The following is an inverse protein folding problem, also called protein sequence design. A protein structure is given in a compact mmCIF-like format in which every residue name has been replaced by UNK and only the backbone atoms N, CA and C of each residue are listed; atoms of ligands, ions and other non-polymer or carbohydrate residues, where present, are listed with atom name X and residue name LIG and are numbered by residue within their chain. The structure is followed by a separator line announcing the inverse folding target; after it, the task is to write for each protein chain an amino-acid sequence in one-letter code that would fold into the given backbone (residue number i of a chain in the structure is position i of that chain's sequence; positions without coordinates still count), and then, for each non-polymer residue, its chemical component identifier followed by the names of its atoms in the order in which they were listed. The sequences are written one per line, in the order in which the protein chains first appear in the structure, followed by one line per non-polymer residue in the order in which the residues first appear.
data_IF_611059847377
#
_entry.id   IF_611059847377
#
_cell.length_a   1.000
_cell.length_b   1.000
_cell.length_c   1.000
_cell.angle_alpha   90.00
_cell.angle_beta   90.00
_cell.angle_gamma   90.00
#
_symmetry.space_group_name_H-M   'P 1'
#
loop_
_entity.id
_entity.type
_entity.pdbx_description
1 polymer ?
#
# COMPACT_ATOMS: atom_id res chain seq x y z
N UNK A 1 -4.04 24.07 2.63
CA UNK A 1 -4.35 22.58 2.27
C UNK A 1 -3.22 21.53 2.71
N UNK A 2 -3.43 20.22 3.47
CA UNK A 2 -1.63 20.01 3.69
C UNK A 2 -1.65 18.67 2.48
N UNK A 3 -0.41 18.99 2.04
CA UNK A 3 -0.04 18.31 0.57
C UNK A 3 0.28 16.62 0.99
N UNK A 4 -1.03 15.74 1.06
CA UNK A 4 -1.02 14.27 1.08
C UNK A 4 -2.14 13.92 0.91
N UNK A 5 -2.13 12.73 0.14
CA UNK A 5 -3.32 11.92 -0.32
C UNK A 5 -4.31 11.78 0.59
N UNK A 6 -4.42 11.38 1.72
CA UNK A 6 -5.06 11.15 2.86
C UNK A 6 -5.10 11.75 4.44
N UNK A 7 -6.71 12.04 4.49
CA UNK A 7 -6.54 12.55 6.30
C UNK A 7 -7.31 11.80 7.20
N UNK A 8 -7.57 10.33 6.39
CA UNK A 8 -8.34 9.13 7.36
C UNK A 8 -7.45 7.66 6.83
N UNK A 9 -7.46 6.93 7.50
CA UNK A 9 -7.09 5.75 7.49
C UNK A 9 -7.87 4.92 8.06
N UNK A 10 -8.02 3.33 8.29
CA UNK A 10 -8.28 2.21 8.51
C UNK A 10 -7.13 1.38 8.74
N UNK A 11 -7.35 0.66 9.86
CA UNK A 11 -6.43 -0.02 10.52
C UNK A 11 -7.31 -1.23 10.84
N UNK A 12 -6.65 -2.43 10.80
CA UNK A 12 -6.94 -3.83 11.71
C UNK A 12 -6.32 -3.87 13.00
N UNK A 13 -6.70 -4.47 13.94
CA UNK A 13 -5.23 -5.18 14.77
C UNK A 13 -4.73 -6.34 14.62
N UNK A 14 -4.04 -6.87 14.64
CA UNK A 14 -3.39 -8.22 14.33
C UNK A 14 -4.26 -9.04 14.93
N UNK A 15 -4.38 -9.91 14.61
CA UNK A 15 -4.67 -11.59 15.00
C UNK A 15 -4.07 -12.53 15.41
N UNK A 16 -4.05 -13.76 15.77
CA UNK A 16 -3.17 -14.80 16.58
C UNK A 16 -2.64 -15.31 15.58
N UNK A 17 -3.83 -15.33 14.74
CA UNK A 17 -3.51 -16.07 13.34
C UNK A 17 -2.70 -16.04 12.48
N UNK A 18 -2.26 -14.25 12.36
CA UNK A 18 -1.06 -13.55 11.61
C UNK A 18 -0.16 -14.41 11.60
N UNK A 19 0.10 -15.42 12.27
CA UNK A 19 1.38 -16.34 12.68
C UNK A 19 1.56 -17.01 11.39
N UNK A 20 0.48 -17.24 10.57
CA UNK A 20 0.28 -18.23 9.48
C UNK A 20 -0.36 -17.41 8.22
N UNK A 21 -0.14 -15.56 8.32
CA UNK A 21 -0.10 -14.81 7.09
C UNK A 21 0.39 -15.51 6.44
N UNK A 22 0.41 -15.16 4.54
CA UNK A 22 0.85 -16.01 3.35
C UNK A 22 2.29 -15.52 3.70
N UNK A 23 3.51 -15.99 3.28
CA UNK A 23 4.84 -15.04 3.34
C UNK A 23 5.44 -15.83 1.68
N UNK A 24 6.79 -14.51 1.62
CA UNK A 24 7.57 -15.60 0.64
C UNK A 24 7.93 -16.67 0.88
N UNK A 25 8.75 -17.47 0.41
CA UNK A 25 9.27 -18.93 0.80
C UNK A 25 10.32 -17.96 1.21
N UNK A 26 10.63 -19.03 2.41
CA UNK A 26 11.46 -19.13 3.31
C UNK A 26 11.41 -17.46 4.50
N UNK A 27 10.65 -17.01 4.11
CA UNK A 27 10.32 -16.14 5.27
C UNK A 27 10.34 -16.45 6.41
N UNK A 28 9.07 -17.24 6.67
CA UNK A 28 8.79 -17.89 8.02
C UNK A 28 9.74 -18.68 8.46
N UNK A 29 11.00 -19.50 7.97
CA UNK A 29 11.82 -19.83 8.63
C UNK A 29 13.50 -18.70 8.77
N UNK A 30 13.39 -18.01 8.20
CA UNK A 30 14.23 -16.32 8.70
C UNK A 30 13.95 -15.70 10.34
N UNK A 31 12.55 -15.38 10.33
CA UNK A 31 12.07 -14.87 10.97
C UNK A 31 11.08 -15.58 12.20
N UNK A 32 11.40 -15.66 13.84
CA UNK A 32 10.14 -15.98 14.71
C UNK A 32 9.22 -14.81 15.08
N UNK A 33 8.28 -15.12 14.47
CA UNK A 33 6.96 -14.33 14.87
C UNK A 33 7.21 -14.50 16.37
N UNK A 34 6.06 -12.98 16.89
CA UNK A 34 6.12 -12.74 18.61
C UNK A 34 4.70 -11.81 17.88
N UNK A 35 3.63 -12.38 18.60
CA UNK A 35 2.05 -12.00 18.75
C UNK A 35 2.26 -10.09 19.28
N UNK A 36 2.87 -10.82 20.51
CA UNK A 36 2.91 -9.17 21.54
C UNK A 36 3.73 -8.61 20.78
N UNK A 37 5.22 -8.23 19.92
CA UNK A 37 5.49 -7.86 19.44
C UNK A 37 4.76 -7.44 18.04
N UNK A 38 4.11 -7.86 17.49
CA UNK A 38 3.13 -7.55 16.58
C UNK A 38 2.16 -6.63 16.70
N UNK A 39 1.53 -6.97 17.78
CA UNK A 39 0.44 -6.17 18.85
C UNK A 39 1.09 -4.71 19.07
N UNK A 40 2.53 -4.44 19.39
CA UNK A 40 2.81 -3.41 19.91
C UNK A 40 3.63 -2.63 19.04
N UNK A 41 4.09 -3.14 17.87
CA UNK A 41 4.99 -2.60 16.67
C UNK A 41 3.43 -2.14 15.85
N UNK A 42 2.25 -2.15 15.74
CA UNK A 42 0.98 -2.09 15.32
C UNK A 42 0.38 -0.95 15.85
N UNK A 43 0.58 -0.88 17.07
CA UNK A 43 0.13 0.57 18.45
C UNK A 43 0.90 1.58 17.90
N UNK A 44 2.18 1.38 18.02
CA UNK A 44 3.25 2.18 17.70
C UNK A 44 2.69 2.89 16.41
N UNK A 45 2.24 2.33 15.10
CA UNK A 45 1.76 2.71 13.83
C UNK A 45 0.68 3.32 13.82
N UNK A 46 -0.11 3.17 14.70
CA UNK A 46 -1.55 3.67 14.73
C UNK A 46 -1.03 5.09 15.55
N UNK A 47 -0.06 5.20 16.33
CA UNK A 47 0.36 6.35 17.16
C UNK A 47 0.76 7.36 16.50
N UNK A 48 1.56 6.81 15.83
CA UNK A 48 2.55 7.69 14.58
C UNK A 48 1.76 8.41 13.94
N UNK A 49 1.00 7.21 13.24
CA UNK A 49 -0.35 8.04 12.27
C UNK A 49 -1.01 9.43 13.03
N UNK A 50 -1.63 9.35 14.20
CA UNK A 50 -2.17 10.16 15.04
C UNK A 50 -1.29 11.50 15.74
N UNK A 51 -0.09 11.39 15.72
CA UNK A 51 0.80 12.01 16.33
C UNK A 51 1.08 13.38 14.60
N UNK A 52 0.85 12.92 13.66
CA UNK A 52 0.77 13.56 12.41
C UNK A 52 -0.82 13.84 12.13
N UNK A 53 -1.66 14.26 13.13
CA UNK A 53 -3.05 14.76 12.63
C UNK A 53 -3.81 13.99 11.74
N UNK A 54 -3.65 12.60 11.33
CA UNK A 54 -4.36 11.45 10.68
C UNK A 54 -5.11 10.95 11.27
N UNK A 55 -6.55 11.13 11.02
CA UNK A 55 -7.71 10.42 11.88
C UNK A 55 -7.38 8.66 11.43
N UNK A 56 -7.23 7.75 12.85
CA UNK A 56 -6.86 6.47 12.29
C UNK A 56 -8.27 5.97 13.46
N UNK A 57 -8.83 4.84 12.22
CA UNK A 57 -9.94 4.13 13.34
C UNK A 57 -9.19 2.95 12.82
N UNK A 58 -9.47 2.60 13.89
CA UNK A 58 -8.70 0.53 14.04
C UNK A 58 -9.72 -0.25 14.49
N UNK A 59 -10.46 -1.32 13.21
CA UNK A 59 -10.86 -2.35 13.33
C UNK A 59 -10.70 -3.42 14.31
N UNK A 60 -11.59 -4.46 15.03
CA UNK A 60 -10.81 -5.15 15.67
C UNK A 60 -10.66 -6.41 14.67
N UNK A 61 -9.43 -7.37 15.48
CA UNK A 61 -8.99 -8.06 14.34
C UNK A 61 -9.93 -9.38 13.95
N UNK A 62 -9.38 -9.94 12.81
CA UNK A 62 -10.15 -11.40 12.36
C UNK A 62 -9.50 -12.34 12.13
N UNK A 63 -9.41 -13.34 13.68
CA UNK A 63 -8.70 -14.42 13.54
C UNK A 63 -9.00 -15.36 12.54
N UNK A 64 -10.07 -15.64 11.48
CA UNK A 64 -10.43 -16.17 10.70
C UNK A 64 -9.25 -15.95 9.06
N UNK A 65 -8.96 -15.05 9.48
CA UNK A 65 -8.04 -14.22 8.12
C UNK A 65 -6.70 -13.67 9.17
N UNK A 66 -5.95 -14.82 8.70
CA UNK A 66 -4.56 -14.40 8.88
C UNK A 66 -3.65 -13.01 8.66
N UNK A 67 -4.30 -12.80 7.39
CA UNK A 67 -3.72 -11.72 6.65
C UNK A 67 -4.49 -10.06 6.76
N UNK A 68 -5.28 -10.07 7.38
CA UNK A 68 -6.38 -9.44 7.84
C UNK A 68 -6.02 -7.98 8.46
N UNK A 69 -4.83 -8.04 8.89
CA UNK A 69 -4.32 -6.58 9.20
C UNK A 69 -3.88 -6.18 8.33
N UNK A 70 -3.29 -6.83 6.94
CA UNK A 70 -2.77 -5.94 5.66
C UNK A 70 -4.14 -5.33 4.61
N UNK A 71 -4.81 -4.20 5.54
CA UNK A 71 -6.08 -3.56 4.70
C UNK A 71 -5.86 -3.25 3.67
N UNK A 72 -4.38 -2.42 3.37
CA UNK A 72 -4.21 -2.28 1.80
C UNK A 72 -4.72 -3.33 0.74
N UNK A 73 -4.80 -3.79 0.68
CA UNK A 73 -5.33 -5.23 -0.49
C UNK A 73 -6.37 -5.15 -0.58
N UNK A 74 -7.20 -4.76 0.68
CA UNK A 74 -9.33 -4.57 0.13
C UNK A 74 -9.80 -3.87 -0.63
N UNK A 75 -8.75 -2.95 -0.93
CA UNK A 75 -9.87 -1.87 -1.72
C UNK A 75 -8.54 -0.62 -2.54
N UNK A 76 -9.25 -0.11 -3.69
CA UNK A 76 -8.45 1.30 -4.13
C UNK A 76 -9.11 2.00 -3.94
N UNK A 77 -9.17 2.92 -3.46
CA UNK A 77 -9.90 4.63 -2.86
C UNK A 77 -9.48 5.70 -3.98
N UNK A 78 -10.57 6.03 -5.09
CA UNK A 78 -10.61 7.62 -5.85
C UNK A 78 -11.22 8.69 -4.97
N UNK A 79 -10.69 8.88 -3.62
CA UNK A 79 -11.57 9.83 -2.91
C UNK A 79 -12.18 10.97 -3.76
N UNK A 80 -11.05 11.62 -4.33
CA UNK A 80 -11.64 13.06 -5.22
C UNK A 80 -12.75 12.29 -5.92
N UNK A 81 -12.93 11.02 -6.51
CA UNK A 81 -14.28 10.56 -7.76
C UNK A 81 -15.44 10.39 -6.83
N UNK A 82 -14.92 10.22 -5.45
CA UNK A 82 -16.40 9.15 -4.64
C UNK A 82 -16.22 7.95 -4.72
N UNK A 83 -15.67 7.58 -5.70
CA UNK A 83 -15.25 5.96 -6.11
C UNK A 83 -14.31 5.20 -5.22
N UNK A 84 -14.68 3.85 -5.02
CA UNK A 84 -13.71 2.71 -4.33
C UNK A 84 -14.16 1.64 -4.93
N UNK A 85 -13.04 0.92 -5.69
CA UNK A 85 -12.67 -0.45 -5.95
C UNK A 85 -12.68 -1.63 -4.90
N UNK A 86 -13.72 -2.30 -4.88
CA UNK A 86 -13.97 -3.55 -4.06
C UNK A 86 -12.91 -4.41 -4.38
N UNK A 87 -11.49 -4.64 -3.87
CA UNK A 87 -10.89 -5.89 -3.81
C UNK A 87 -11.42 -7.40 -4.04
N UNK A 88 -10.81 -8.44 -5.65
CA UNK A 88 -11.08 -9.49 -5.25
C UNK A 88 -9.46 -10.20 -5.66
N UNK A 89 -9.48 -10.67 -4.20
CA UNK A 89 -8.34 -11.39 -4.05
C UNK A 89 -7.50 -12.28 -5.12
N UNK A 90 -6.46 -12.34 -5.40
CA UNK A 90 -5.93 -13.62 -6.09
C UNK A 90 -5.58 -14.95 -5.35
N UNK A 91 -5.16 -14.55 -4.45
CA UNK A 91 -4.71 -15.48 -2.84
C UNK A 91 -6.42 -16.23 -2.75
N UNK A 92 -6.64 -17.25 -3.10
CA UNK A 92 -8.32 -17.53 -2.68
C UNK A 92 -8.01 -17.58 -1.57
N UNK A 93 -7.37 -17.62 -0.09
CA UNK A 93 -7.55 -17.95 1.43
C UNK A 93 -7.49 -16.89 2.16
N UNK A 94 -7.71 -16.02 1.61
CA UNK A 94 -7.96 -14.47 1.52
C UNK A 94 -8.96 -13.85 0.99
N UNK A 95 -10.09 -14.62 0.16
CA UNK A 95 -11.29 -14.01 -0.23
C UNK A 95 -12.13 -13.56 0.60
N UNK A 96 -12.66 -12.93 0.94
CA UNK A 96 -14.12 -12.72 2.20
C UNK A 96 -13.59 -11.27 3.12
N UNK A 97 -12.40 -10.99 2.71
CA UNK A 97 -11.60 -9.71 3.40
C UNK A 97 -12.49 -8.98 3.70
N UNK A 98 -12.53 -8.74 2.25
CA UNK A 98 -12.78 -7.40 1.03
C UNK A 98 -14.54 -6.94 1.77
N UNK A 99 -15.25 -8.28 2.29
CA UNK A 99 -16.78 -7.60 3.07
C UNK A 99 -16.46 -6.54 3.80
N UNK A 100 -15.58 -7.07 4.76
CA UNK A 100 -15.40 -5.99 5.80
C UNK A 100 -14.72 -4.89 5.67
N UNK A 101 -14.71 -4.53 4.54
CA UNK A 101 -14.29 -3.06 4.32
C UNK A 101 -15.80 -2.57 3.34
N UNK A 102 -16.33 -2.98 3.28
CA UNK A 102 -17.58 -2.57 2.12
C UNK A 102 -18.65 -1.65 2.75
N UNK A 103 -18.99 -2.16 4.12
CA UNK A 103 -19.81 -1.09 5.17
C UNK A 103 -19.00 -0.19 5.34
N UNK A 104 -17.41 -0.24 5.33
CA UNK A 104 -16.80 1.24 5.94
C UNK A 104 -16.83 1.86 4.62
N UNK A 105 -16.68 1.60 3.59
CA UNK A 105 -16.34 2.66 2.23
C UNK A 105 -17.56 2.85 2.02
N UNK A 106 -19.15 2.38 2.46
CA UNK A 106 -20.57 2.90 2.20
C UNK A 106 -20.52 3.67 2.63
N UNK A 107 -20.26 3.95 4.15
CA UNK A 107 -20.66 4.55 4.93
C UNK A 107 -19.64 5.95 4.68
N UNK A 108 -18.92 5.83 4.17
CA UNK A 108 -17.87 7.19 3.60
C UNK A 108 -18.68 7.91 2.74
N UNK A 109 -19.55 7.03 2.21
CA UNK A 109 -20.66 7.67 1.50
C UNK A 109 -19.63 7.35 -0.76
N UNK A 110 -19.36 6.34 -0.45
CA UNK A 110 -18.43 5.75 -1.84
C UNK A 110 -19.31 4.83 -2.51
N UNK A 111 -19.17 5.39 -3.69
CA UNK A 111 -19.65 4.61 -4.95
C UNK A 111 -19.18 3.21 -4.86
N UNK A 112 -19.06 1.88 -4.93
CA UNK A 112 -18.03 0.89 -4.84
C UNK A 112 -18.34 -0.09 -5.89
N UNK A 113 -17.45 -0.20 -7.02
CA UNK A 113 -17.41 -0.95 -8.04
C UNK A 113 -16.43 -2.29 -7.39
N UNK A 114 -16.91 -3.43 -7.18
CA UNK A 114 -16.41 -4.69 -7.34
C UNK A 114 -15.89 -5.19 -8.03
N UNK A 115 -14.42 -5.70 -8.19
CA UNK A 115 -13.66 -6.31 -9.50
C UNK A 115 -14.61 -7.84 -9.45
N UNK A 116 -14.91 -8.22 -10.31
CA UNK A 116 -15.51 -9.82 -11.00
C UNK A 116 -14.67 -10.90 -11.44
N UNK A 117 -14.99 -11.75 -11.62
CA UNK A 117 -14.39 -12.79 -12.01
C UNK A 117 -14.62 -12.57 -13.79
N UNK A 118 -13.48 -13.12 -14.15
CA UNK A 118 -12.02 -13.29 -14.37
C UNK A 118 -10.95 -12.29 -13.27
N UNK A 119 -11.11 -11.30 -13.39
CA UNK A 119 -10.55 -10.65 -12.53
C UNK A 119 -10.03 -10.60 -11.43
N UNK A 120 -8.64 -10.42 -10.87
CA UNK A 120 -8.14 -10.09 -9.41
C UNK A 120 -7.49 -9.09 -9.71
N UNK A 121 -7.81 -8.29 -8.54
CA UNK A 121 -6.92 -7.26 -8.31
C UNK A 121 -7.19 -7.14 -6.29
N UNK A 122 -5.41 -6.36 -6.29
CA UNK A 122 -5.45 -6.30 -4.68
C UNK A 122 -4.79 -4.83 -4.73
N UNK A 123 -5.40 -3.78 -3.69
CA UNK A 123 -4.81 -2.67 -3.86
C UNK A 123 -3.23 -2.73 -3.50
N UNK A 124 -2.14 -3.66 -2.91
CA UNK A 124 -0.77 -3.44 -2.88
C UNK A 124 0.18 -3.62 -4.14
N UNK A 125 -1.01 -4.06 -5.07
CA UNK A 125 -0.33 -3.92 -6.84
C UNK A 125 -0.71 -2.64 -7.09
N UNK A 126 -1.46 -1.19 -6.50
CA UNK A 126 -1.97 0.13 -6.86
C UNK A 126 -1.38 1.47 -6.30
N UNK A 127 -0.30 1.86 -7.18
CA UNK A 127 0.30 2.97 -6.50
C UNK A 127 -0.35 4.02 -7.00
N UNK A 128 -1.52 4.48 -6.09
CA UNK A 128 -2.61 5.74 -6.33
C UNK A 128 -1.38 7.61 -6.19
N UNK A 129 -0.98 7.88 -7.12
CA UNK A 129 -0.44 9.20 -7.21
C UNK A 129 -1.41 10.50 -6.93
N UNK A 130 -0.91 12.08 -6.65
CA UNK A 130 -1.67 13.29 -7.19
C UNK A 130 -1.81 13.59 -8.13
N UNK A 131 -1.09 13.24 -9.31
CA UNK A 131 -0.49 13.50 -10.34
C UNK A 131 -1.55 13.51 -11.50
N UNK A 132 -2.54 12.50 -10.99
CA UNK A 132 -3.31 12.07 -12.33
C UNK A 132 -3.09 10.82 -12.87
N UNK A 133 -2.21 10.43 -12.30
CA UNK A 133 -1.41 8.81 -12.90
C UNK A 133 -1.58 7.82 -11.85
N UNK A 134 -1.67 6.80 -12.15
CA UNK A 134 -1.97 5.19 -11.62
C UNK A 134 -1.34 4.39 -11.41
N UNK A 135 0.05 3.68 -11.20
CA UNK A 135 0.62 2.73 -11.45
C UNK A 135 0.26 1.33 -10.72
N UNK A 136 -0.33 0.29 -12.08
CA UNK A 136 -1.07 -0.95 -11.36
C UNK A 136 -0.15 -1.86 -12.02
N UNK A 137 0.11 -2.83 -10.96
CA UNK A 137 1.25 -3.83 -11.02
C UNK A 137 0.49 -4.74 -11.30
N UNK A 138 1.10 -5.92 -12.66
CA UNK A 138 0.74 -7.05 -13.02
C UNK A 138 1.81 -8.52 -12.36
N UNK A 139 0.96 -9.04 -11.13
CA UNK A 139 1.45 -9.81 -10.38
C UNK A 139 0.79 -11.22 -10.19
N UNK A 140 1.19 -12.02 -9.58
CA UNK A 140 0.42 -13.21 -8.81
C UNK A 140 -0.98 -13.04 -8.25
N UNK A 141 -0.91 -11.42 -7.70
CA UNK A 141 -2.40 -11.11 -7.25
C UNK A 141 -3.33 -10.29 -7.99
N UNK A 142 -2.77 -9.76 -8.77
CA UNK A 142 -3.28 -8.48 -9.56
C UNK A 142 -3.44 -9.27 -11.20
N UNK A 143 -4.40 -9.39 -11.89
CA UNK A 143 -4.06 -9.66 -13.41
C UNK A 143 -5.07 -8.24 -14.56
N UNK A 144 -4.80 -8.98 -15.53
CA UNK A 144 -5.23 -7.83 -16.86
C UNK A 144 -6.93 -7.31 -16.21
N UNK A 145 -7.51 -8.03 -16.13
CA UNK A 145 -8.97 -8.07 -16.05
C UNK A 145 -9.34 -7.06 -15.02
N UNK A 146 -8.57 -7.31 -14.19
CA UNK A 146 -8.58 -6.27 -12.76
C UNK A 146 -8.57 -5.13 -12.70
N UNK A 147 -7.27 -4.96 -13.73
CA UNK A 147 -6.43 -3.59 -14.05
C UNK A 147 -7.86 -2.80 -15.26
N UNK A 148 -8.45 -3.69 -15.90
CA UNK A 148 -9.21 -2.70 -16.84
C UNK A 148 -10.51 -2.75 -15.85
N UNK A 149 -10.87 -3.23 -14.75
CA UNK A 149 -12.14 -2.83 -13.77
C UNK A 149 -11.68 -1.48 -13.06
N UNK A 150 -10.17 -1.56 -12.76
CA UNK A 150 -9.40 -0.02 -12.27
C UNK A 150 -9.79 1.35 -13.63
N UNK A 151 -9.38 0.69 -14.69
CA UNK A 151 -9.42 1.67 -15.40
C UNK A 151 -10.83 2.18 -16.38
N UNK A 152 -12.04 1.70 -15.64
CA UNK A 152 -13.04 1.77 -16.51
C UNK A 152 -14.13 2.66 -15.51
N UNK A 153 -13.36 2.12 -13.88
CA UNK A 153 -14.02 2.81 -12.37
C UNK A 153 -13.36 4.41 -12.96
N UNK A 154 -11.91 4.72 -13.36
CA UNK A 154 -11.75 6.05 -13.47
C UNK A 154 -10.94 6.37 -14.74
N UNK A 155 -12.22 7.22 -15.53
CA UNK A 155 -11.63 7.15 -17.30
C UNK A 155 -10.93 8.30 -17.03
N UNK A 156 -10.38 9.47 -16.15
CA UNK A 156 -10.27 10.48 -16.23
C UNK A 156 -8.84 10.48 -15.62
N UNK A 157 -8.18 8.56 -15.10
CA UNK A 157 -6.88 8.46 -14.72
C UNK A 157 -6.07 7.76 -15.57
N UNK A 158 -4.93 8.45 -15.89
CA UNK A 158 -4.21 7.52 -16.42
C UNK A 158 -3.44 6.05 -15.69
N UNK A 159 -3.98 5.03 -16.04
CA UNK A 159 -3.07 3.81 -15.36
C UNK A 159 -2.24 3.77 -16.05
N UNK A 160 -1.09 3.59 -15.78
CA UNK A 160 0.00 2.88 -16.27
C UNK A 160 0.28 1.57 -15.97
N UNK A 161 0.35 0.66 -16.55
CA UNK A 161 0.38 -0.92 -16.44
C UNK A 161 1.98 -1.14 -16.47
N UNK A 162 2.65 -1.89 -15.58
CA UNK A 162 4.07 -2.58 -15.22
C UNK A 162 3.99 -3.57 -14.40
N UNK A 163 4.66 -4.41 -14.94
CA UNK A 163 5.04 -5.93 -14.22
C UNK A 163 5.59 -5.83 -12.88
N UNK A 164 4.79 -5.94 -11.24
CA UNK A 164 5.42 -6.28 -10.02
C UNK A 164 6.78 -6.77 -10.20
N UNK A 165 7.88 -6.71 -8.73
CA UNK A 165 8.86 -7.41 -8.90
C UNK A 165 9.47 -7.44 -7.21
N UNK A 166 8.15 -8.30 -6.77
CA UNK A 166 7.84 -8.78 -5.62
C UNK A 166 6.61 -9.23 -5.15
N UNK A 167 5.85 -9.65 -4.45
CA UNK A 167 4.46 -9.96 -3.98
C UNK A 167 3.92 -9.12 -4.74
N UNK A 168 3.65 -7.40 -4.82
CA UNK A 168 3.04 -6.55 -5.08
C UNK A 168 4.02 -6.12 -5.69
N UNK A 169 3.40 -4.75 -6.17
CA UNK A 169 3.71 -3.50 -7.03
C UNK A 169 4.86 -2.52 -5.64
N UNK A 170 4.06 -2.61 -4.79
CA UNK A 170 4.29 -1.52 -3.21
C UNK A 170 5.15 -2.41 -2.47
N UNK A 171 5.37 -3.81 -2.54
CA UNK A 171 6.59 -4.28 -2.09
C UNK A 171 7.81 -3.33 -2.34
N UNK A 172 7.88 -2.87 -3.61
CA UNK A 172 9.17 -2.32 -3.72
C UNK A 172 8.95 -0.53 -4.61
N UNK A 173 7.94 0.12 -4.50
CA UNK A 173 7.90 1.16 -5.18
C UNK A 173 6.67 2.00 -3.83
N UNK A 174 7.58 3.29 -3.89
CA UNK A 174 6.62 3.85 -2.97
C UNK A 174 6.67 5.63 -3.31
N UNK A 175 5.21 6.30 -3.11
CA UNK A 175 4.97 7.55 -3.66
C UNK A 175 5.28 8.90 -2.20
N UNK A 176 6.15 9.66 -2.68
CA UNK A 176 7.02 10.46 -1.60
C UNK A 176 6.07 12.06 -1.99
N UNK A 177 4.96 11.99 -2.35
CA UNK A 177 4.55 13.54 -2.83
C UNK A 177 5.04 13.94 -4.07
N UNK A 178 4.54 15.03 -4.66
CA UNK A 178 4.83 15.82 -5.79
C UNK A 178 5.61 15.50 -6.81
N UNK A 179 5.14 14.09 -7.32
CA UNK A 179 5.86 13.37 -8.65
C UNK A 179 6.96 12.90 -8.59
N UNK A 180 7.36 12.56 -7.05
CA UNK A 180 8.22 11.66 -6.34
C UNK A 180 8.26 10.37 -6.03
N UNK A 181 9.11 9.19 -6.35
CA UNK A 181 9.10 8.22 -6.16
C UNK A 181 10.28 7.66 -5.43
N UNK A 182 10.51 6.82 -5.15
CA UNK A 182 11.28 5.63 -4.57
C UNK A 182 11.05 3.93 -4.44
N UNK A 183 11.97 3.57 -4.89
CA UNK A 183 12.55 1.93 -5.06
C UNK A 183 13.71 2.08 -5.24
N UNK A 184 14.17 0.72 -5.13
CA UNK A 184 15.64 -0.28 -5.14
C UNK A 184 16.27 0.55 -6.54
N UNK A 185 17.74 0.77 -6.30
CA UNK A 185 18.41 0.65 -7.35
C UNK A 185 18.02 -0.33 -8.53
N UNK A 186 18.17 -0.15 -9.68
CA UNK A 186 17.94 -0.41 -11.15
C UNK A 186 16.67 -1.89 -11.09
N UNK A 187 15.90 -1.74 -10.18
CA UNK A 187 14.53 -2.63 -9.44
C UNK A 187 13.45 -2.39 -11.25
N UNK A 188 13.68 -1.09 -11.15
CA UNK A 188 12.45 -0.47 -12.31
C UNK A 188 13.32 0.21 -13.82
N UNK A 189 12.78 0.13 -15.01
CA UNK A 189 13.23 1.34 -15.62
C UNK A 189 12.82 2.67 -15.39
N UNK A 190 13.42 3.77 -15.04
CA UNK A 190 12.78 4.98 -14.76
C UNK A 190 11.89 5.82 -15.94
N UNK A 191 12.58 5.02 -17.39
CA UNK A 191 11.94 5.99 -17.91
C UNK A 191 10.56 5.61 -17.99
N UNK A 192 9.71 4.80 -17.58
CA UNK A 192 8.44 4.17 -17.68
C UNK A 192 7.65 5.31 -16.80
N UNK A 193 8.03 5.73 -15.30
CA UNK A 193 7.64 7.15 -14.18
C UNK A 193 8.08 8.48 -15.03
N UNK A 194 9.38 8.26 -15.38
CA UNK A 194 10.06 9.81 -16.28
C UNK A 194 9.00 10.75 -17.14
N UNK A 195 8.45 9.52 -18.05
CA UNK A 195 7.46 9.71 -19.55
C UNK A 195 6.32 10.66 -18.94
N UNK A 196 5.99 10.16 -17.15
CA UNK A 196 4.79 10.99 -16.66
C UNK A 196 4.90 11.71 -15.68
N UNK A 197 6.24 12.13 -15.61
CA UNK A 197 6.74 13.53 -15.03
C UNK A 197 7.25 13.26 -13.52
N UNK A 198 7.22 12.02 -14.00
CA UNK A 198 7.82 11.51 -11.73
C UNK A 198 9.42 11.15 -12.06
N UNK A 199 9.75 11.45 -10.89
CA UNK A 199 11.45 11.53 -10.88
C UNK A 199 11.41 10.10 -9.65
N UNK A 200 12.47 9.45 -9.61
CA UNK A 200 12.67 8.15 -8.68
C UNK A 200 13.86 8.45 -7.89
N UNK A 201 13.73 8.51 -6.59
CA UNK A 201 14.97 8.23 -5.61
C UNK A 201 15.31 6.56 -5.82
N UNK A 202 16.43 6.34 -5.80
CA UNK A 202 17.15 5.20 -6.27
C UNK A 202 18.05 4.78 -4.55
N UNK A 203 17.16 4.15 -3.44
CA UNK A 203 17.90 3.53 -2.60
C UNK A 203 18.43 1.79 -3.04
N UNK A 204 19.73 1.97 -1.78
CA UNK A 204 20.58 0.46 -2.05
C UNK A 204 19.67 -0.74 -2.14
N UNK A 205 19.65 -1.73 -3.08
CA UNK A 205 19.22 -3.04 -3.12
C UNK A 205 18.73 -4.02 -1.97
N UNK A 206 19.96 -3.90 -1.26
CA UNK A 206 19.94 -4.29 0.12
C UNK A 206 18.72 -3.84 1.31
N UNK A 207 18.51 -2.72 0.75
CA UNK A 207 17.29 -1.97 1.72
C UNK A 207 16.11 -1.76 0.83
N UNK A 208 16.00 -2.48 -0.21
CA UNK A 208 15.17 -2.65 -0.89
C UNK A 208 13.16 -2.68 -0.26
N UNK A 209 13.27 -2.99 0.84
CA UNK A 209 12.12 -2.93 1.54
C UNK A 209 11.86 -2.02 2.00
N UNK A 210 12.52 -1.22 2.18
CA UNK A 210 12.32 0.21 2.83
C UNK A 210 11.57 1.56 2.10
N UNK A 211 11.42 0.83 0.44
CA UNK A 211 10.37 1.45 -0.90
C UNK A 211 9.14 1.26 -0.12
N UNK A 212 8.57 0.39 0.67
CA UNK A 212 6.99 0.10 1.26
C UNK A 212 7.17 0.89 2.34
N UNK A 213 6.51 2.31 1.88
CA UNK A 213 6.44 3.58 2.98
C UNK A 213 4.74 4.52 2.49
N UNK A 214 4.92 5.21 4.07
CA UNK A 214 4.15 6.33 3.70
C UNK A 214 4.26 7.48 3.44
N UNK A 215 4.24 8.54 2.32
CA UNK A 215 4.22 9.74 2.35
C UNK A 215 2.63 10.71 3.26
N UNK A 216 3.08 10.95 4.48
CA UNK A 216 2.35 11.28 5.14
C UNK A 216 1.81 13.28 5.25
N UNK A 217 2.27 13.64 4.00
CA UNK A 217 2.55 15.45 3.63
C UNK A 217 3.70 16.51 4.59
N UNK A 218 3.43 16.94 3.86
CA UNK A 218 4.38 18.14 4.24
C UNK A 218 6.32 17.99 4.36
N UNK A 219 6.24 16.66 3.63
CA UNK A 219 7.75 15.98 3.43
C UNK A 219 7.62 14.88 4.64
N UNK A 220 6.86 14.78 5.30
CA UNK A 220 7.04 14.02 6.60
C UNK A 220 6.83 12.59 5.45
N UNK A 221 7.74 11.31 6.20
CA UNK A 221 7.60 9.92 5.29
C UNK A 221 7.86 9.04 7.06
N UNK A 222 6.80 7.86 6.87
CA UNK A 222 6.53 6.89 7.49
C UNK A 222 7.27 5.53 7.24
N UNK A 223 8.62 5.49 7.76
CA UNK A 223 9.45 4.62 7.13
C UNK A 223 9.83 3.33 7.95
N UNK A 224 9.67 2.53 7.72
CA UNK A 224 10.15 0.96 8.77
C UNK A 224 11.43 1.26 9.31
N UNK A 225 11.35 0.84 10.56
CA UNK A 225 12.81 1.05 11.55
C UNK A 225 14.09 0.21 10.77
N UNK A 226 15.35 0.24 10.90
CA UNK A 226 16.15 -0.38 10.45
C UNK A 226 16.95 -0.74 8.71
N UNK A 227 16.41 0.46 8.35
CA UNK A 227 16.58 0.80 6.94
C UNK A 227 17.36 1.82 7.15
N UNK A 228 18.84 2.56 7.72
CA UNK A 228 19.65 3.08 7.71
C UNK A 228 20.02 4.23 6.43
N UNK A 229 20.40 3.58 5.42
CA UNK A 229 20.78 3.92 4.54
C UNK A 229 19.59 4.80 3.01
N UNK A 230 18.51 3.98 3.26
CA UNK A 230 17.60 4.91 2.67
C UNK A 230 16.73 5.42 3.45
N UNK A 231 16.68 5.94 5.38
CA UNK A 231 16.55 6.68 6.04
C UNK A 231 17.31 8.54 5.36
N UNK A 232 18.53 7.91 5.47
CA UNK A 232 20.03 9.12 5.18
C UNK A 232 19.84 9.75 3.99
N UNK A 233 19.51 8.80 2.98
CA UNK A 233 19.26 9.32 1.49
C UNK A 233 17.77 10.24 1.65
N UNK A 234 16.31 9.96 2.21
CA UNK A 234 15.54 10.32 2.25
C UNK A 234 15.48 11.64 3.12
N UNK A 235 16.52 11.66 4.05
CA UNK A 235 16.84 13.01 4.52
C UNK A 235 17.77 14.24 3.89
N UNK A 236 18.56 13.50 3.09
CA UNK A 236 19.39 14.69 1.81
C UNK A 236 18.93 15.35 0.91
N UNK A 237 17.63 14.62 0.62
CA UNK A 237 16.53 15.15 -0.26
C UNK A 237 15.20 15.55 0.51
N UNK A 238 16.06 15.58 1.83
CA UNK A 238 14.55 17.07 2.87
C UNK A 238 13.21 16.51 3.44
N UNK A 239 13.16 14.96 3.44
CA UNK A 239 12.08 14.59 3.81
C UNK A 239 12.40 14.53 5.30
N UNK A 240 11.14 14.54 5.99
CA UNK A 240 11.30 13.91 7.49
C UNK A 240 10.82 12.79 8.24
N UNK A 241 11.56 12.25 8.66
CA UNK A 241 11.44 10.46 8.93
C UNK A 241 11.00 10.56 10.01
N UNK A 242 9.54 9.40 9.99
CA UNK A 242 8.45 8.64 11.38
C UNK A 242 9.17 7.24 10.98
N UNK A 243 9.74 7.05 12.25
CA UNK A 243 9.86 5.95 12.12
C UNK A 243 8.81 5.36 13.22
N UNK A 244 8.50 3.83 12.50
CA UNK A 244 7.75 2.91 13.01
C UNK A 244 7.79 1.66 13.31
#
# INVERSE_FOLDING_TARGET
MVDRLFDRVVVRKPSKSMASCITEPGYRRAVKFSYSEAIAQHRSYVEKLRSVGIKVEVLDELEEYPDSVFMQDTAVIGGRSGVAILARFGAPSRRGEERHVASILSSMGLEIHPVKPPGTLEGGDVLVTGEGVVFAGLSSRTNKEGIETLKKAFPNVNVETLRAKGLHLLSHLGYLGKATLISAEGLYDKSIFKRHGFDVIEIPWEERDAANLLYLGEGRVLLPAGYNQARDLLEQHGFRIVEA
#
